data_IF_352861978879
#
_entry.id   IF_352861978879
#
_cell.length_a   1.000
_cell.length_b   1.000
_cell.length_c   1.000
_cell.angle_alpha   90.00
_cell.angle_beta   90.00
_cell.angle_gamma   90.00
#
_symmetry.space_group_name_H-M   'P 1'
#
loop_
_entity.id
_entity.type
_entity.pdbx_description
1 polymer ?
#
# COMPACT_ATOMS: atom_id res chain seq x y z
N UNK A 1 3.02 7.96 -4.63
CA UNK A 1 2.37 7.55 -5.96
C UNK A 1 2.89 9.96 -6.41
N UNK A 2 2.67 10.59 -5.91
CA UNK A 2 2.31 11.73 -6.61
C UNK A 2 4.26 12.40 -7.02
N UNK A 3 5.29 12.04 -6.47
CA UNK A 3 5.87 12.06 -6.70
C UNK A 3 6.50 11.64 -8.19
N UNK A 4 5.78 10.30 -8.33
CA UNK A 4 6.14 9.50 -9.71
C UNK A 4 5.19 9.90 -10.75
N UNK A 5 3.63 11.13 -11.02
CA UNK A 5 3.03 11.71 -11.55
C UNK A 5 3.65 12.78 -11.88
N UNK A 6 4.47 13.68 -10.84
CA UNK A 6 4.90 14.75 -11.12
C UNK A 6 6.37 14.34 -12.07
N UNK A 7 7.02 13.18 -11.93
CA UNK A 7 8.02 12.48 -13.13
C UNK A 7 7.37 12.54 -14.37
N UNK A 8 5.91 12.09 -14.45
CA UNK A 8 5.38 11.84 -15.81
C UNK A 8 5.22 13.00 -16.33
N UNK A 9 4.54 13.92 -15.73
CA UNK A 9 4.43 15.61 -15.78
C UNK A 9 5.57 15.75 -16.71
N UNK A 10 6.37 15.75 -15.98
CA UNK A 10 7.64 16.34 -16.39
C UNK A 10 7.94 15.71 -17.84
N UNK A 11 7.79 14.39 -17.92
CA UNK A 11 8.10 14.05 -19.40
C UNK A 11 7.30 13.50 -20.49
N UNK A 12 5.84 14.32 -20.14
CA UNK A 12 4.89 13.74 -21.42
C UNK A 12 5.29 14.24 -22.53
N UNK A 13 5.74 15.20 -22.88
CA UNK A 13 6.26 15.34 -24.26
C UNK A 13 7.33 14.48 -24.95
N UNK A 14 8.32 13.46 -24.30
CA UNK A 14 8.80 12.52 -24.71
C UNK A 14 8.44 11.05 -24.72
N UNK A 15 7.56 10.71 -23.59
CA UNK A 15 6.78 9.83 -23.28
C UNK A 15 5.03 9.69 -23.14
N UNK A 16 5.08 8.74 -24.27
CA UNK A 16 3.28 9.24 -24.07
C UNK A 16 3.03 7.39 -24.48
N UNK A 17 1.57 7.84 -24.21
CA UNK A 17 0.81 5.97 -24.52
C UNK A 17 1.73 5.01 -23.50
N UNK A 18 1.67 5.29 -22.16
CA UNK A 18 2.62 4.19 -21.85
C UNK A 18 2.07 3.57 -20.59
N UNK A 19 1.99 2.28 -20.33
CA UNK A 19 1.33 2.10 -19.24
C UNK A 19 2.05 1.02 -18.27
N UNK A 20 2.03 1.52 -16.92
CA UNK A 20 3.43 1.35 -15.97
C UNK A 20 2.57 0.73 -14.52
N UNK A 21 3.19 -0.64 -14.60
CA UNK A 21 3.09 -0.95 -13.03
C UNK A 21 3.56 0.21 -11.84
N UNK A 22 2.81 0.60 -10.97
CA UNK A 22 3.55 1.30 -9.67
C UNK A 22 2.99 0.64 -8.48
N UNK A 23 3.51 0.32 -7.90
CA UNK A 23 3.58 -0.24 -6.23
C UNK A 23 4.41 -0.21 -5.38
N UNK A 24 4.13 -1.14 -4.08
CA UNK A 24 5.15 -1.66 -3.29
C UNK A 24 6.32 -2.27 -3.16
N UNK A 25 6.52 -3.27 -4.63
CA UNK A 25 7.14 -3.88 -4.63
C UNK A 25 7.14 -4.91 -3.48
N UNK A 26 8.62 -6.06 -4.20
CA UNK A 26 8.86 -7.31 -2.84
C UNK A 26 9.22 -6.74 -1.87
N UNK A 27 10.08 -5.49 -1.41
CA UNK A 27 10.10 -4.69 -0.38
C UNK A 27 9.61 -4.37 0.71
N UNK A 28 8.19 -4.38 -0.16
CA UNK A 28 7.14 -3.50 0.81
C UNK A 28 5.98 -4.90 0.84
N UNK A 29 6.33 -5.99 0.56
CA UNK A 29 5.40 -6.81 0.43
C UNK A 29 4.71 -7.41 1.83
N UNK A 30 3.74 -7.68 2.04
CA UNK A 30 3.69 -7.90 3.73
C UNK A 30 2.27 -9.36 3.35
N UNK A 31 2.25 -10.17 4.19
CA UNK A 31 1.47 -11.10 4.82
C UNK A 31 0.14 -10.44 5.09
N UNK A 32 -1.16 -10.78 5.14
CA UNK A 32 -2.08 -10.56 6.31
C UNK A 32 -2.06 -10.31 7.67
N UNK A 33 -1.28 -11.41 7.92
CA UNK A 33 -1.06 -11.97 9.71
C UNK A 33 0.40 -11.22 9.99
N UNK A 34 0.84 -10.76 8.94
CA UNK A 34 2.12 -9.75 10.11
C UNK A 34 1.68 -8.43 9.59
N UNK A 35 0.83 -8.32 8.48
CA UNK A 35 0.26 -6.56 8.59
C UNK A 35 -0.63 -6.45 9.44
N UNK A 36 -1.60 -7.30 10.40
CA UNK A 36 -2.61 -7.52 11.31
C UNK A 36 -1.23 -7.32 12.85
N UNK A 37 -0.22 -8.01 12.90
CA UNK A 37 0.95 -7.86 13.67
C UNK A 37 1.59 -6.22 13.96
N UNK A 38 1.38 -5.71 12.39
CA UNK A 38 1.83 -4.65 12.62
C UNK A 38 1.13 -3.23 13.06
N UNK A 39 -0.31 -3.52 12.76
CA UNK A 39 -1.80 -3.03 13.26
C UNK A 39 -1.64 -3.02 14.85
N UNK A 40 -2.02 -4.04 14.92
CA UNK A 40 -2.04 -4.15 16.84
C UNK A 40 -0.57 -3.49 17.02
N UNK A 41 1.01 -3.70 16.99
CA UNK A 41 1.70 -2.95 17.53
C UNK A 41 1.51 -1.55 17.70
N UNK A 42 1.13 -1.23 16.79
CA UNK A 42 0.57 0.79 16.23
C UNK A 42 -0.46 1.36 16.97
N UNK A 43 -1.45 0.39 17.00
CA UNK A 43 -2.28 0.98 17.80
C UNK A 43 -2.84 0.39 19.03
N UNK A 44 -2.11 -0.70 19.70
CA UNK A 44 -1.95 -1.28 21.17
C UNK A 44 -3.22 -1.82 21.00
N UNK A 45 -4.03 -1.83 19.97
CA UNK A 45 -5.15 -3.07 19.71
C UNK A 45 -5.17 -4.44 19.85
N UNK A 46 -5.41 -4.96 20.68
CA UNK A 46 -5.63 -6.64 20.70
C UNK A 46 -6.51 -7.65 19.80
N UNK A 47 -6.99 -7.42 18.82
CA UNK A 47 -8.37 -8.24 18.02
C UNK A 47 -7.73 -9.54 18.43
N UNK A 48 -8.78 -10.82 18.94
CA UNK A 48 -8.69 -11.90 18.06
C UNK A 48 -8.70 -12.24 16.47
N UNK A 49 -8.08 -12.65 15.88
CA UNK A 49 -8.12 -12.97 15.15
C UNK A 49 -8.48 -14.76 14.50
N UNK A 50 -9.25 -14.99 14.02
CA UNK A 50 -9.70 -16.50 13.26
C UNK A 50 -9.02 -16.84 12.17
N UNK A 51 -8.37 -18.08 11.53
CA UNK A 51 -8.20 -18.24 10.65
C UNK A 51 -9.34 -19.30 10.01
N UNK A 52 -10.16 -18.55 9.03
CA UNK A 52 -10.72 -19.84 7.89
C UNK A 52 -9.87 -20.55 7.51
N UNK A 53 -9.94 -21.65 6.72
CA UNK A 53 -9.16 -23.18 5.78
C UNK A 53 -10.38 -22.43 4.50
N UNK A 54 -11.11 -22.13 4.45
CA UNK A 54 -11.37 -21.63 3.42
C UNK A 54 -11.21 -20.76 2.43
N UNK A 55 -10.14 -20.36 1.13
CA UNK A 55 -9.86 -19.86 0.54
C UNK A 55 -10.80 -19.65 -0.96
N UNK A 56 -11.34 -18.40 -1.19
CA UNK A 56 -12.26 -18.36 -2.33
C UNK A 56 -11.50 -18.20 -3.54
N UNK A 57 -12.01 -19.47 -4.20
CA UNK A 57 -11.43 -19.69 -6.06
C UNK A 57 -10.81 -18.28 -6.38
N UNK A 58 -11.35 -17.47 -6.17
CA UNK A 58 -11.13 -15.92 -6.27
C UNK A 58 -9.85 -15.50 -6.37
N UNK A 59 -9.45 -16.03 -4.95
CA UNK A 59 -8.91 -14.85 -3.95
C UNK A 59 -7.28 -14.99 -4.83
N UNK A 60 -6.65 -14.05 -5.09
CA UNK A 60 -4.93 -14.07 -5.61
C UNK A 60 -4.07 -14.33 -3.89
N UNK A 61 -3.55 -15.69 -3.93
CA UNK A 61 -2.94 -15.87 -2.18
C UNK A 61 -1.57 -14.80 -2.81
N UNK A 62 -0.92 -14.75 -3.76
CA UNK A 62 0.27 -13.75 -3.50
C UNK A 62 0.12 -12.96 -4.87
N UNK A 63 0.30 -11.75 -4.61
CA UNK A 63 0.33 -10.69 -5.08
C UNK A 63 1.65 -9.53 -5.40
N UNK A 64 2.75 -9.27 -6.40
CA UNK A 64 4.11 -8.39 -5.27
C UNK A 64 4.02 -7.62 -6.82
N UNK A 65 3.74 -5.56 -7.23
CA UNK A 65 4.06 -5.12 -7.94
C UNK A 65 5.55 -5.47 -8.44
N UNK A 66 5.70 -5.83 -9.64
CA UNK A 66 7.05 -5.05 -10.30
C UNK A 66 7.25 -3.78 -10.87
N UNK A 67 7.89 -3.67 -10.21
CA UNK A 67 8.22 -1.38 -10.49
C UNK A 67 9.53 -1.21 -11.61
N UNK A 68 9.88 -2.55 -12.33
CA UNK A 68 10.93 -2.08 -13.11
C UNK A 68 11.17 -1.23 -14.02
N UNK A 69 9.72 -0.75 -14.80
CA UNK A 69 9.65 0.04 -15.50
C UNK A 69 9.60 1.06 -15.34
N UNK A 70 8.93 1.32 -14.34
CA UNK A 70 8.76 2.78 -13.61
C UNK A 70 10.58 3.29 -12.65
N UNK A 71 10.80 2.17 -12.35
CA UNK A 71 12.76 2.26 -11.99
C UNK A 71 13.22 2.52 -13.33
N UNK A 72 13.23 2.03 -14.53
CA UNK A 72 13.49 2.27 -15.87
C UNK A 72 13.44 3.34 -15.89
N UNK A 73 12.44 3.99 -16.30
CA UNK A 73 12.16 5.45 -17.14
C UNK A 73 11.61 6.50 -16.13
N UNK A 74 11.05 6.21 -15.58
CA UNK A 74 11.29 7.73 -14.55
C UNK A 74 12.08 7.91 -13.00
N UNK A 75 13.24 6.72 -13.02
CA UNK A 75 13.63 6.77 -11.85
C UNK A 75 13.57 6.71 -10.53
N UNK A 76 11.78 5.98 -10.25
CA UNK A 76 11.54 6.25 -9.29
C UNK A 76 11.10 4.56 -8.72
N UNK A 77 11.02 4.49 -7.34
CA UNK A 77 10.66 3.41 -6.97
C UNK A 77 10.21 4.03 -4.99
N UNK A 78 9.30 3.21 -4.54
CA UNK A 78 8.52 3.33 -3.60
C UNK A 78 9.58 3.86 -2.41
N UNK A 79 9.44 4.69 -1.58
CA UNK A 79 10.45 5.28 -0.69
C UNK A 79 9.98 4.88 0.95
N UNK A 80 8.53 4.92 0.85
CA UNK A 80 7.90 4.71 2.50
C UNK A 80 7.91 2.85 2.38
N UNK A 81 8.67 2.50 3.75
CA UNK A 81 8.16 1.54 3.90
C UNK A 81 6.82 1.09 4.26
N UNK A 82 6.01 -0.05 4.67
CA UNK A 82 4.72 -0.61 5.37
C UNK A 82 4.87 0.11 6.91
N UNK A 83 5.38 -0.20 7.37
CA UNK A 83 5.80 0.32 8.90
C UNK A 83 4.98 2.00 8.70
N UNK A 84 5.65 2.79 8.15
CA UNK A 84 5.40 4.03 7.89
C UNK A 84 4.19 4.56 7.43
N UNK A 85 3.62 3.85 6.31
CA UNK A 85 2.26 3.46 6.16
C UNK A 85 1.36 3.73 6.84
N UNK A 86 1.65 2.88 7.61
CA UNK A 86 1.05 2.38 8.69
C UNK A 86 0.53 3.30 9.72
N UNK A 87 1.22 3.62 10.15
CA UNK A 87 1.79 4.94 11.00
C UNK A 87 0.93 5.99 10.24
N UNK A 88 1.19 6.51 9.72
CA UNK A 88 0.85 7.81 8.61
C UNK A 88 -0.98 7.65 8.93
N UNK A 89 -1.38 6.28 8.47
CA UNK A 89 -3.00 5.98 8.39
C UNK A 89 -2.80 6.18 9.61
N UNK A 90 -2.79 5.68 10.41
CA UNK A 90 -3.15 5.78 12.47
C UNK A 90 -3.02 7.07 12.53
N UNK A 91 -2.00 7.84 12.65
CA UNK A 91 -2.03 9.41 12.89
C UNK A 91 -3.22 10.35 12.31
N UNK A 92 -3.25 9.80 10.72
CA UNK A 92 -4.73 10.79 10.23
C UNK A 92 -6.11 10.40 11.02
N UNK A 93 -6.31 8.62 11.40
CA UNK A 93 -7.40 8.28 11.27
C UNK A 93 -8.05 8.87 13.15
N UNK A 94 -7.10 9.39 13.94
CA UNK A 94 -7.02 9.49 15.21
C UNK A 94 -7.99 10.87 15.29
N UNK A 95 -7.56 12.11 14.63
CA UNK A 95 -7.81 13.16 15.11
C UNK A 95 -9.59 13.15 14.33
N UNK A 96 -9.61 11.96 12.99
CA UNK A 96 -10.95 11.94 12.30
C UNK A 96 -11.73 10.89 12.69
N UNK A 97 -11.51 10.47 13.88
CA UNK A 97 -12.31 9.03 14.35
C UNK A 97 -13.56 9.42 14.10
N UNK A 98 -14.66 10.66 14.35
CA UNK A 98 -15.72 10.85 14.05
C UNK A 98 -16.57 10.86 12.88
N UNK A 99 -15.14 10.98 12.03
CA UNK A 99 -16.14 10.90 10.57
C UNK A 99 -16.11 9.67 10.37
N UNK A 100 -15.10 8.99 10.68
CA UNK A 100 -14.53 7.75 9.79
C UNK A 100 -15.82 6.57 10.68
N UNK A 101 -16.24 7.11 12.26
CA UNK A 101 -17.62 6.18 12.38
C UNK A 101 -18.59 6.25 11.88
N UNK A 102 -19.20 7.60 11.19
CA UNK A 102 -20.39 7.44 10.15
C UNK A 102 -20.31 6.82 9.19
N UNK A 103 -19.40 6.17 8.52
CA UNK A 103 -19.08 5.93 7.37
C UNK A 103 -18.54 4.25 7.02
N UNK A 104 -17.83 3.73 8.45
CA UNK A 104 -17.58 2.66 8.81
C UNK A 104 -18.60 1.68 9.23
N UNK A 105 -19.75 1.49 9.10
CA UNK A 105 -20.47 0.83 9.75
C UNK A 105 -20.04 -0.91 9.33
#
# INVERSE_FOLDING_TARGET
VCKLIMLQIKKIGSINNLTINAGGGKKNSVSLKNLTKICQKITSNKIKIFSNKKTSNYDIPYYVTNNSQAKKIYKWSPEKKILHIIQDMYKWMLPNKKILIKYIK
#
